data_IF_103972890017
#
_entry.id   IF_103972890017
#
_cell.length_a   1.000
_cell.length_b   1.000
_cell.length_c   1.000
_cell.angle_alpha   90.00
_cell.angle_beta   90.00
_cell.angle_gamma   90.00
#
_symmetry.space_group_name_H-M   'P 1'
#
loop_
_entity.id
_entity.type
_entity.pdbx_description
1 polymer ?
#
# COMPACT_ATOMS: atom_id res chain seq x y z
N UNK A 1 -31.32 1.20 41.23
CA UNK A 1 -30.24 1.92 40.78
C UNK A 1 -30.40 2.06 39.09
N UNK A 2 -31.36 2.45 39.08
CA UNK A 2 -32.60 2.83 37.96
C UNK A 2 -32.09 3.62 37.03
N UNK A 3 -31.63 2.94 35.87
CA UNK A 3 -31.36 3.46 34.49
C UNK A 3 -32.41 3.85 34.18
N UNK A 4 -32.83 4.92 33.93
CA UNK A 4 -34.35 5.44 32.77
C UNK A 4 -33.28 4.66 31.52
N UNK A 5 -34.27 3.47 30.94
CA UNK A 5 -34.44 3.40 29.41
C UNK A 5 -35.34 4.23 28.74
N UNK A 6 -34.52 5.41 28.19
CA UNK A 6 -35.03 6.32 27.07
C UNK A 6 -35.04 5.65 26.23
N UNK A 7 -36.10 5.52 25.19
CA UNK A 7 -35.85 4.90 23.79
C UNK A 7 -34.99 5.73 22.92
N UNK A 8 -34.04 5.23 22.21
CA UNK A 8 -32.90 5.76 21.07
C UNK A 8 -33.91 6.78 20.62
N UNK A 9 -33.24 8.25 20.40
CA UNK A 9 -34.08 9.52 20.18
C UNK A 9 -34.15 8.97 18.75
N UNK A 10 -35.24 9.13 17.93
CA UNK A 10 -35.87 9.02 16.80
C UNK A 10 -34.56 10.33 15.85
N UNK A 11 -34.47 9.66 14.51
CA UNK A 11 -32.73 9.68 13.65
C UNK A 11 -33.84 11.17 12.84
N UNK A 12 -35.22 11.15 13.16
CA UNK A 12 -35.30 12.77 12.53
C UNK A 12 -34.95 13.39 13.26
N UNK A 13 -34.58 13.53 14.38
CA UNK A 13 -34.22 14.56 15.22
C UNK A 13 -33.05 15.42 15.17
N UNK A 14 -32.32 14.41 14.55
CA UNK A 14 -30.82 14.78 14.25
C UNK A 14 -30.77 15.12 12.26
N UNK A 15 -31.77 15.06 11.77
CA UNK A 15 -32.03 15.43 10.60
C UNK A 15 -32.51 17.54 10.63
N UNK A 16 -33.74 17.41 11.75
CA UNK A 16 -34.03 18.94 11.51
C UNK A 16 -33.07 19.78 12.73
N UNK A 17 -31.92 19.50 13.44
CA UNK A 17 -31.07 19.81 14.37
C UNK A 17 -30.47 20.95 13.54
N UNK A 18 -30.68 22.29 14.34
CA UNK A 18 -30.20 23.19 13.48
C UNK A 18 -28.37 23.87 13.80
N UNK A 19 -27.93 22.74 14.31
CA UNK A 19 -26.59 23.08 14.89
C UNK A 19 -25.57 21.79 14.04
N UNK A 20 -26.54 20.68 12.97
CA UNK A 20 -25.96 20.49 11.94
C UNK A 20 -24.89 21.45 11.07
N UNK A 21 -23.78 21.09 11.45
CA UNK A 21 -22.81 21.33 10.76
C UNK A 21 -22.49 19.91 9.22
N UNK A 22 -22.43 20.45 8.09
CA UNK A 22 -22.69 19.60 7.09
C UNK A 22 -21.13 18.93 7.34
N UNK A 23 -20.91 18.09 7.43
CA UNK A 23 -19.96 16.76 7.71
C UNK A 23 -19.06 16.96 6.05
N UNK A 24 -18.32 18.19 5.81
CA UNK A 24 -17.42 18.28 5.08
C UNK A 24 -16.53 17.67 5.39
N UNK A 25 -16.05 15.93 4.67
CA UNK A 25 -15.46 15.69 5.18
C UNK A 25 -14.07 15.86 4.29
N UNK A 26 -13.09 16.50 4.70
CA UNK A 26 -12.41 17.60 4.41
C UNK A 26 -10.74 16.57 3.95
N UNK A 27 -11.64 15.89 2.65
CA UNK A 27 -10.52 15.39 1.70
C UNK A 27 -9.34 15.81 1.24
N UNK A 28 -9.28 17.48 1.40
CA UNK A 28 -8.52 18.12 1.16
C UNK A 28 -7.66 18.17 2.77
N UNK A 29 -8.08 18.00 3.43
CA UNK A 29 -7.22 18.12 4.62
C UNK A 29 -6.87 17.03 5.10
N UNK A 30 -6.95 15.60 4.25
CA UNK A 30 -6.77 14.54 4.57
C UNK A 30 -5.58 13.89 3.77
N UNK A 31 -5.45 15.04 2.75
CA UNK A 31 -4.35 14.88 1.50
C UNK A 31 -3.00 14.93 2.83
N UNK A 32 -1.87 13.73 2.69
CA UNK A 32 -1.52 13.31 3.82
C UNK A 32 -0.17 14.58 3.82
N UNK A 33 0.45 14.51 4.70
CA UNK A 33 2.04 15.58 4.74
C UNK A 33 2.78 15.48 3.30
N UNK A 34 3.15 16.21 2.62
CA UNK A 34 3.94 16.02 1.86
C UNK A 34 5.14 14.54 2.11
N UNK A 35 5.36 14.75 2.87
CA UNK A 35 6.07 13.54 3.10
C UNK A 35 6.06 12.01 3.24
N UNK A 36 4.52 12.07 3.19
CA UNK A 36 3.88 10.78 3.11
C UNK A 36 3.60 10.44 1.78
N UNK A 37 3.46 11.53 0.41
CA UNK A 37 3.65 11.14 -0.79
C UNK A 37 4.49 11.01 -1.47
N UNK A 38 5.69 11.87 -0.63
CA UNK A 38 7.13 11.57 -1.15
C UNK A 38 7.45 9.52 -0.95
N UNK A 39 6.93 9.25 0.32
CA UNK A 39 7.23 7.85 1.15
C UNK A 39 6.18 6.70 -0.33
N UNK A 40 4.84 7.30 -0.43
CA UNK A 40 4.25 6.34 -1.46
C UNK A 40 5.17 6.30 -2.99
N UNK A 41 5.62 7.13 -3.40
CA UNK A 41 6.36 7.28 -4.33
C UNK A 41 7.62 6.53 -4.44
N UNK A 42 8.19 6.78 -3.46
CA UNK A 42 9.94 5.97 -3.22
C UNK A 42 9.58 4.21 -3.22
N UNK A 43 8.30 3.84 -2.45
CA UNK A 43 7.46 2.67 -2.38
C UNK A 43 7.11 2.03 -3.56
N UNK A 44 6.54 2.91 -4.86
CA UNK A 44 6.31 2.78 -6.05
C UNK A 44 7.51 2.59 -6.81
N UNK A 45 8.24 3.19 -6.91
CA UNK A 45 9.60 3.02 -7.28
C UNK A 45 10.68 1.88 -6.73
N UNK A 46 10.81 1.37 -5.65
CA UNK A 46 11.26 0.59 -4.99
C UNK A 46 10.64 -1.08 -5.48
N UNK A 47 9.12 -1.22 -5.30
CA UNK A 47 8.38 -2.54 -6.04
C UNK A 47 8.65 -2.58 -7.46
N UNK A 48 8.48 -1.18 -8.32
CA UNK A 48 8.75 -1.27 -9.45
C UNK A 48 10.04 -2.51 -9.70
N UNK A 49 11.66 -1.73 -8.99
CA UNK A 49 12.78 -1.91 -9.28
C UNK A 49 12.68 -3.43 -8.61
N UNK A 50 12.25 -3.96 -7.77
CA UNK A 50 12.34 -5.39 -7.38
C UNK A 50 11.19 -6.34 -8.13
N UNK A 51 10.10 -5.52 -9.14
CA UNK A 51 9.59 -6.40 -10.21
C UNK A 51 10.50 -6.76 -11.50
N UNK A 52 11.17 -5.80 -11.67
CA UNK A 52 12.41 -5.55 -12.63
C UNK A 52 13.70 -6.20 -12.61
N UNK A 53 14.15 -6.53 -11.36
CA UNK A 53 15.19 -7.11 -11.38
C UNK A 53 14.73 -8.63 -10.90
N UNK A 54 13.60 -9.17 -10.57
CA UNK A 54 12.81 -10.13 -10.56
C UNK A 54 13.03 -10.94 -11.85
N UNK A 55 12.45 -10.11 -13.32
CA UNK A 55 12.02 -10.46 -14.47
C UNK A 55 13.75 -10.33 -14.98
N UNK A 56 14.84 -9.87 -14.75
CA UNK A 56 15.88 -10.23 -15.05
C UNK A 56 16.34 -11.28 -14.52
N UNK A 57 16.12 -11.66 -13.21
CA UNK A 57 17.09 -12.84 -12.74
C UNK A 57 16.64 -14.07 -13.54
N UNK A 58 14.93 -14.29 -13.62
CA UNK A 58 14.33 -15.47 -14.08
C UNK A 58 14.92 -15.55 -15.64
N UNK A 59 14.60 -14.03 -16.51
CA UNK A 59 15.61 -14.67 -18.04
C UNK A 59 17.01 -14.62 -18.17
N UNK A 60 17.79 -13.79 -17.14
CA UNK A 60 19.07 -14.57 -17.23
C UNK A 60 19.52 -15.65 -16.61
N UNK A 61 18.34 -16.71 -16.12
CA UNK A 61 18.52 -17.94 -15.84
C UNK A 61 18.24 -18.74 -16.37
N UNK A 62 17.00 -18.16 -17.54
CA UNK A 62 16.60 -19.23 -18.57
C UNK A 62 17.76 -18.89 -20.07
N UNK A 63 18.43 -17.85 -20.14
CA UNK A 63 18.98 -17.63 -21.27
C UNK A 63 20.57 -18.40 -20.69
N UNK A 64 20.82 -18.19 -19.54
CA UNK A 64 22.29 -18.73 -18.84
C UNK A 64 22.05 -20.63 -19.21
N UNK A 65 21.01 -21.10 -18.98
CA UNK A 65 20.81 -22.87 -19.07
C UNK A 65 20.73 -22.86 -20.37
N UNK A 66 19.73 -22.00 -21.36
CA UNK A 66 19.51 -22.17 -22.94
C UNK A 66 21.02 -22.06 -23.95
N UNK A 67 22.00 -21.06 -23.33
CA UNK A 67 23.25 -21.00 -24.37
C UNK A 67 24.34 -21.21 -23.73
N UNK A 68 24.52 -21.17 -22.40
CA UNK A 68 25.82 -21.46 -21.72
C UNK A 68 25.97 -22.92 -21.13
N UNK A 69 24.76 -23.47 -20.94
CA UNK A 69 24.81 -24.55 -20.22
C UNK A 69 25.26 -24.62 -18.71
N UNK A 70 25.00 -24.05 -18.18
CA UNK A 70 25.72 -23.08 -17.04
C UNK A 70 24.44 -21.92 -16.44
N UNK A 71 23.76 -22.94 -15.43
CA UNK A 71 23.12 -21.94 -14.62
C UNK A 71 23.93 -20.88 -13.85
N UNK A 72 23.84 -19.64 -13.67
CA UNK A 72 24.60 -18.54 -13.06
C UNK A 72 24.20 -18.53 -11.81
N UNK A 73 25.16 -18.93 -10.66
CA UNK A 73 24.56 -19.00 -9.37
C UNK A 73 24.16 -17.65 -8.75
N UNK A 74 25.04 -16.61 -9.39
CA UNK A 74 25.08 -15.19 -9.02
C UNK A 74 23.60 -14.44 -8.96
N UNK A 75 22.78 -15.11 -10.38
CA UNK A 75 21.83 -14.61 -10.22
C UNK A 75 20.25 -15.13 -9.18
N UNK A 76 20.51 -16.68 -8.65
CA UNK A 76 20.34 -16.64 -7.65
C UNK A 76 20.38 -15.92 -6.25
N UNK A 77 21.81 -15.90 -6.02
CA UNK A 77 22.18 -15.35 -5.03
C UNK A 77 21.32 -13.93 -4.88
N UNK A 78 21.50 -13.12 -6.13
CA UNK A 78 20.88 -11.58 -6.24
C UNK A 78 19.96 -11.80 -5.67
N UNK A 79 18.86 -12.77 -6.63
CA UNK A 79 17.05 -12.70 -5.91
C UNK A 79 16.91 -13.07 -4.59
N UNK A 80 17.49 -13.82 -3.97
CA UNK A 80 17.57 -14.04 -2.68
C UNK A 80 17.92 -13.11 -1.89
N UNK A 81 18.64 -11.46 -1.81
CA UNK A 81 19.21 -10.82 -1.33
C UNK A 81 18.36 -9.92 -1.83
N UNK A 82 17.69 -9.63 -2.87
CA UNK A 82 16.25 -8.93 -3.21
C UNK A 82 15.07 -9.34 -2.75
N UNK A 83 15.22 -10.47 -2.22
CA UNK A 83 13.49 -11.08 -2.17
C UNK A 83 13.59 -11.01 -0.39
N UNK A 84 14.54 -10.63 0.50
CA UNK A 84 14.63 -10.28 1.92
C UNK A 84 14.08 -8.80 2.52
N UNK A 85 14.36 -7.94 1.05
CA UNK A 85 13.71 -6.61 1.29
C UNK A 85 12.79 -6.35 0.82
N UNK A 86 11.43 -7.83 -0.18
CA UNK A 86 10.34 -7.24 -0.10
C UNK A 86 9.62 -7.61 1.14
#
# INVERSE_FOLDING_TARGET
MDTPHSPPPDPSEFLDDPRRQPLEIDTQQRRGPAVFRWLTIGMEHLIAALLVALIVSVSANVIGRALLNHSLPWADELARMLFIWL
#
